data_IF_497733529211
#
_entry.id   IF_497733529211
#
_cell.length_a   1.000
_cell.length_b   1.000
_cell.length_c   1.000
_cell.angle_alpha   90.00
_cell.angle_beta   90.00
_cell.angle_gamma   90.00
#
_symmetry.space_group_name_H-M   'P 1'
#
loop_
_entity.id
_entity.type
_entity.pdbx_description
1 polymer ?
#
# COMPACT_ATOMS: atom_id res chain seq x y z
N UNK A 1 4.05 -33.58 20.50
CA UNK A 1 5.19 -33.02 19.96
C UNK A 1 4.61 -32.53 18.18
N UNK A 2 4.82 -31.20 18.29
CA UNK A 2 3.80 -30.62 16.96
C UNK A 2 4.80 -31.05 16.00
N UNK A 3 4.26 -31.83 14.91
CA UNK A 3 4.73 -32.22 13.50
C UNK A 3 5.88 -31.36 12.88
N UNK A 4 5.26 -29.45 12.60
CA UNK A 4 5.86 -28.72 12.36
C UNK A 4 7.64 -28.21 13.21
N UNK A 5 7.21 -28.55 14.50
CA UNK A 5 8.54 -28.43 15.23
C UNK A 5 9.76 -29.45 14.87
N UNK A 6 8.87 -30.44 14.58
CA UNK A 6 10.21 -32.18 14.35
C UNK A 6 10.83 -31.80 13.29
N UNK A 7 9.93 -31.01 12.24
CA UNK A 7 10.13 -31.34 10.67
C UNK A 7 11.61 -30.25 10.67
N UNK A 8 11.00 -28.93 11.42
CA UNK A 8 11.92 -27.96 11.31
C UNK A 8 13.33 -28.19 11.96
N UNK A 9 13.58 -28.81 13.18
CA UNK A 9 15.27 -29.50 13.33
C UNK A 9 15.39 -30.30 12.48
N UNK A 10 14.39 -31.15 11.98
CA UNK A 10 15.15 -32.08 11.25
C UNK A 10 15.52 -31.33 9.67
N UNK A 11 15.14 -30.46 9.29
CA UNK A 11 15.22 -29.97 8.22
C UNK A 11 16.70 -29.02 8.08
N UNK A 12 16.94 -28.83 9.32
CA UNK A 12 17.48 -27.76 9.77
C UNK A 12 17.07 -26.54 9.67
N UNK A 13 16.22 -26.13 9.77
CA UNK A 13 14.99 -24.72 9.32
C UNK A 13 15.28 -24.62 10.92
N UNK A 14 16.50 -23.87 11.39
CA UNK A 14 16.05 -22.96 12.56
C UNK A 14 16.69 -21.99 12.63
N UNK A 15 15.13 -20.51 12.68
CA UNK A 15 15.29 -19.32 12.81
C UNK A 15 15.81 -18.76 14.13
N UNK A 16 17.14 -18.18 14.37
CA UNK A 16 17.52 -17.75 15.68
C UNK A 16 17.41 -15.94 16.06
N UNK A 17 17.02 -16.15 16.60
CA UNK A 17 16.18 -15.48 17.59
C UNK A 17 17.46 -14.49 17.93
N UNK A 18 17.95 -13.34 17.56
CA UNK A 18 19.24 -12.59 17.49
C UNK A 18 18.78 -11.93 19.22
N UNK A 19 19.48 -12.82 20.37
CA UNK A 19 19.80 -12.09 21.34
C UNK A 19 21.13 -12.51 22.29
N UNK A 20 21.46 -11.48 22.99
CA UNK A 20 22.80 -12.43 23.92
C UNK A 20 22.07 -12.84 25.50
N UNK A 21 22.94 -13.88 25.69
CA UNK A 21 22.93 -15.35 26.79
C UNK A 21 22.08 -14.29 27.95
N UNK A 22 22.71 -12.93 28.61
CA UNK A 22 22.24 -12.20 29.20
C UNK A 22 20.66 -11.67 29.26
N UNK A 23 19.65 -12.04 27.77
CA UNK A 23 18.79 -11.94 27.67
C UNK A 23 17.87 -12.91 28.23
N UNK A 24 18.45 -14.28 28.05
CA UNK A 24 17.60 -15.74 28.38
C UNK A 24 17.38 -15.55 30.21
N UNK A 25 18.21 -14.62 30.79
CA UNK A 25 18.12 -14.59 32.29
C UNK A 25 16.63 -13.56 32.33
N UNK A 26 16.60 -12.79 31.11
CA UNK A 26 14.84 -11.91 31.88
C UNK A 26 13.87 -12.60 31.18
N UNK A 27 13.71 -13.74 30.75
CA UNK A 27 12.83 -14.50 30.13
C UNK A 27 12.53 -15.66 31.64
N UNK A 28 11.28 -15.92 31.89
CA UNK A 28 10.91 -16.43 32.49
C UNK A 28 9.28 -17.10 33.03
N UNK A 29 9.11 -18.30 33.12
CA UNK A 29 7.70 -18.33 33.39
C UNK A 29 7.41 -18.34 35.18
N UNK A 30 6.45 -17.61 35.09
CA UNK A 30 5.70 -17.06 36.43
C UNK A 30 6.73 -16.46 37.66
N UNK A 31 8.16 -16.79 38.11
CA UNK A 31 9.05 -16.51 38.71
C UNK A 31 10.80 -16.30 38.22
N UNK A 32 11.24 -15.22 38.24
CA UNK A 32 12.46 -14.34 37.40
C UNK A 32 13.86 -15.63 37.84
N UNK A 33 13.77 -16.40 39.45
CA UNK A 33 14.45 -16.84 40.33
C UNK A 33 14.42 -18.60 39.50
N UNK A 34 13.30 -18.82 39.90
CA UNK A 34 12.91 -20.14 39.75
C UNK A 34 12.72 -20.40 38.13
N UNK A 35 12.09 -20.07 37.51
CA UNK A 35 10.95 -19.97 36.14
C UNK A 35 12.04 -19.72 34.94
N UNK A 36 13.10 -19.39 35.20
CA UNK A 36 13.98 -18.59 34.69
C UNK A 36 14.28 -19.67 33.24
N UNK A 37 14.45 -18.96 31.82
CA UNK A 37 14.87 -19.84 31.20
C UNK A 37 15.88 -19.79 30.71
N UNK A 38 17.10 -18.79 31.65
CA UNK A 38 18.60 -18.91 31.84
C UNK A 38 19.00 -20.11 32.04
N UNK A 39 18.55 -20.80 32.94
CA UNK A 39 18.90 -22.07 33.26
C UNK A 39 19.31 -23.20 32.37
N UNK A 40 20.35 -24.02 32.15
CA UNK A 40 20.86 -25.07 31.45
C UNK A 40 20.11 -26.10 31.15
N UNK A 41 19.32 -26.60 29.69
CA UNK A 41 18.26 -27.67 29.63
C UNK A 41 16.90 -26.20 30.05
N UNK A 42 16.76 -25.60 30.15
CA UNK A 42 15.14 -25.29 30.67
C UNK A 42 14.93 -23.86 29.16
N UNK A 43 15.40 -24.13 28.25
CA UNK A 43 15.08 -23.28 27.05
C UNK A 43 15.31 -23.64 26.16
N UNK A 44 14.67 -24.99 25.48
CA UNK A 44 14.69 -25.81 24.16
C UNK A 44 14.31 -25.21 23.31
N UNK A 45 14.67 -25.93 21.58
CA UNK A 45 14.51 -24.91 21.14
C UNK A 45 12.49 -24.48 20.68
N UNK A 46 12.02 -25.40 21.00
CA UNK A 46 10.65 -25.42 21.09
C UNK A 46 9.83 -24.44 21.78
N UNK A 47 10.46 -23.52 22.95
CA UNK A 47 9.97 -23.37 23.84
C UNK A 47 10.25 -21.43 23.43
N UNK A 48 11.48 -21.13 22.74
CA UNK A 48 12.03 -20.45 21.98
C UNK A 48 12.09 -19.93 20.87
N UNK A 49 12.50 -20.44 20.02
CA UNK A 49 12.80 -20.90 18.66
C UNK A 49 11.56 -20.77 17.84
N UNK A 50 10.95 -22.52 18.39
CA UNK A 50 10.01 -22.71 17.96
C UNK A 50 8.60 -21.57 18.10
N UNK A 51 8.42 -21.14 19.49
CA UNK A 51 7.40 -19.90 19.81
C UNK A 51 7.12 -18.36 18.85
N UNK A 52 8.84 -18.14 18.61
CA UNK A 52 8.65 -17.15 17.77
C UNK A 52 8.78 -17.65 16.58
N UNK A 53 8.53 -18.73 16.12
CA UNK A 53 8.33 -19.27 14.60
C UNK A 53 6.44 -19.13 14.46
N UNK A 54 5.95 -19.67 15.30
CA UNK A 54 4.65 -19.51 15.12
C UNK A 54 3.86 -18.12 15.68
N UNK A 55 4.68 -17.29 16.10
CA UNK A 55 4.53 -15.56 16.53
C UNK A 55 4.72 -15.41 15.18
N UNK A 56 6.22 -15.20 14.32
CA UNK A 56 5.70 -14.65 12.88
C UNK A 56 4.89 -15.39 11.75
N UNK A 57 4.37 -16.99 11.85
CA UNK A 57 3.51 -17.45 11.26
C UNK A 57 1.97 -16.93 11.51
N UNK A 58 1.53 -16.35 12.91
CA UNK A 58 0.33 -15.65 12.65
C UNK A 58 0.54 -14.50 12.89
N UNK A 59 0.96 -13.49 12.99
CA UNK A 59 1.28 -12.11 12.90
C UNK A 59 1.65 -11.43 12.06
N UNK A 60 2.42 -12.20 10.72
CA UNK A 60 2.95 -11.62 10.04
C UNK A 60 2.54 -12.79 8.82
N UNK A 61 3.32 -13.74 8.61
CA UNK A 61 2.48 -14.66 7.53
C UNK A 61 1.00 -15.07 7.33
N UNK A 62 0.56 -15.01 8.00
CA UNK A 62 -0.64 -15.28 7.96
C UNK A 62 -1.64 -13.65 7.75
N UNK A 63 -1.25 -12.91 8.24
CA UNK A 63 -1.76 -11.79 8.43
C UNK A 63 -1.57 -11.15 6.64
N UNK A 64 -0.17 -11.38 6.16
CA UNK A 64 -0.47 -10.67 4.99
C UNK A 64 -0.87 -11.68 3.89
N UNK A 65 -1.86 -13.07 4.49
CA UNK A 65 -2.32 -13.69 3.98
C UNK A 65 -1.21 -14.80 2.43
N UNK A 66 0.20 -15.25 3.54
CA UNK A 66 1.04 -15.72 2.70
C UNK A 66 0.91 -17.25 3.35
N UNK A 67 0.43 -17.54 4.05
CA UNK A 67 -0.55 -18.58 4.39
C UNK A 67 -1.86 -18.80 5.17
N UNK A 68 -2.27 -19.87 5.03
CA UNK A 68 -3.51 -20.14 5.49
C UNK A 68 -3.20 -21.19 7.04
N UNK A 69 -3.79 -20.52 8.29
CA UNK A 69 -3.38 -21.15 9.46
C UNK A 69 -4.70 -22.22 9.80
N UNK A 70 -4.53 -23.25 10.26
CA UNK A 70 -5.31 -24.23 11.17
C UNK A 70 -5.23 -23.91 12.78
N UNK A 71 -5.86 -23.47 13.43
CA UNK A 71 -5.35 -23.21 14.43
C UNK A 71 -6.81 -23.87 15.76
N UNK A 72 -6.65 -24.34 16.25
CA UNK A 72 -7.27 -24.66 17.41
C UNK A 72 -7.42 -23.70 18.63
N UNK A 73 -8.10 -23.41 19.72
CA UNK A 73 -7.85 -22.69 21.27
C UNK A 73 -6.59 -23.30 21.77
N UNK A 74 -5.42 -22.03 22.28
CA UNK A 74 -3.99 -22.81 22.87
C UNK A 74 -4.08 -23.61 23.77
N UNK A 75 -5.03 -23.68 24.81
CA UNK A 75 -5.61 -24.13 25.66
C UNK A 75 -5.12 -25.73 25.62
N UNK A 76 -4.22 -26.39 26.18
CA UNK A 76 -3.75 -27.53 26.43
C UNK A 76 -3.72 -28.28 25.23
N UNK A 77 -3.01 -27.40 23.81
CA UNK A 77 -3.03 -27.53 22.56
C UNK A 77 -1.35 -28.32 22.70
N UNK A 78 -0.73 -28.29 23.58
CA UNK A 78 0.92 -28.20 23.84
C UNK A 78 1.78 -28.50 25.06
N UNK A 79 2.26 -29.20 25.53
CA UNK A 79 2.83 -29.76 26.51
C UNK A 79 4.13 -29.74 26.67
N UNK A 80 5.21 -29.69 25.57
CA UNK A 80 6.38 -29.25 25.90
C UNK A 80 7.50 -28.58 26.31
N UNK A 81 6.31 -27.73 27.28
CA UNK A 81 6.95 -26.77 28.47
C UNK A 81 6.81 -26.75 29.71
N UNK A 82 6.02 -27.90 30.12
CA UNK A 82 5.70 -28.29 31.02
C UNK A 82 6.42 -29.02 32.45
N UNK A 83 7.56 -29.62 31.63
CA UNK A 83 8.87 -29.48 32.41
C UNK A 83 9.49 -28.56 33.27
N UNK A 84 9.02 -27.44 32.82
CA UNK A 84 10.07 -26.13 33.10
C UNK A 84 9.18 -25.73 34.70
N UNK A 85 9.76 -25.37 35.79
CA UNK A 85 9.69 -24.51 36.65
C UNK A 85 8.73 -23.36 36.44
N UNK A 86 7.13 -23.66 37.05
CA UNK A 86 5.89 -22.92 37.12
C UNK A 86 4.95 -22.78 36.19
N UNK A 87 5.27 -23.70 34.89
CA UNK A 87 4.21 -24.38 33.94
C UNK A 87 3.49 -25.38 34.38
N UNK A 88 3.05 -25.67 35.61
CA UNK A 88 1.77 -26.84 35.86
C UNK A 88 0.74 -26.26 35.88
N UNK A 89 0.24 -24.99 36.07
CA UNK A 89 -1.15 -24.50 35.89
C UNK A 89 -1.14 -23.53 34.61
N UNK A 90 -0.35 -23.37 33.68
CA UNK A 90 -0.02 -22.77 32.70
C UNK A 90 -0.94 -23.34 31.42
N UNK A 91 -1.86 -23.09 30.67
CA UNK A 91 -3.21 -23.85 30.19
C UNK A 91 -2.25 -23.92 28.60
N UNK A 92 -1.75 -22.70 28.56
CA UNK A 92 -0.63 -22.77 27.13
C UNK A 92 0.40 -21.72 27.54
N UNK A 93 1.68 -22.05 26.40
CA UNK A 93 2.87 -21.03 27.08
C UNK A 93 2.80 -19.78 26.03
N UNK A 94 2.04 -20.02 24.60
CA UNK A 94 2.06 -19.00 23.88
C UNK A 94 0.33 -18.95 22.93
N UNK A 95 -0.22 -18.13 23.11
CA UNK A 95 -1.25 -17.38 22.27
C UNK A 95 -1.55 -18.67 21.11
N UNK A 96 -0.81 -18.86 20.35
CA UNK A 96 -0.45 -19.68 19.16
C UNK A 96 -0.30 -21.48 18.80
N UNK A 97 -0.01 -21.65 20.29
CA UNK A 97 0.12 -22.88 20.61
C UNK A 97 -0.96 -24.41 19.76
N UNK A 98 -2.05 -23.60 19.09
CA UNK A 98 -2.98 -24.41 19.10
C UNK A 98 -2.97 -24.08 17.43
N UNK A 99 -1.68 -24.26 16.91
CA UNK A 99 -1.30 -24.54 15.92
C UNK A 99 -1.33 -25.86 15.06
N UNK A 100 -2.29 -26.65 14.52
CA UNK A 100 -2.03 -27.76 13.45
C UNK A 100 -1.74 -27.60 12.60
N UNK A 101 -1.97 -26.86 11.38
CA UNK A 101 -1.23 -27.09 10.13
C UNK A 101 -1.06 -25.59 9.16
N UNK A 102 -0.62 -25.67 8.26
CA UNK A 102 -0.01 -24.33 7.40
C UNK A 102 -0.39 -24.82 6.32
N UNK A 103 -1.03 -24.10 5.16
CA UNK A 103 -0.94 -24.21 4.13
C UNK A 103 -0.71 -22.77 3.49
N UNK A 104 0.83 -22.98 2.20
CA UNK A 104 0.85 -21.97 1.04
C UNK A 104 -0.23 -21.39 0.62
N UNK A 105 -0.57 -20.17 0.18
CA UNK A 105 -1.29 -19.41 -0.46
C UNK A 105 -0.57 -19.43 -2.25
N UNK A 106 -1.41 -18.96 -2.67
CA UNK A 106 -0.96 -18.35 -4.13
C UNK A 106 -0.13 -17.47 -4.30
N UNK A 107 -0.48 -16.83 -3.32
CA UNK A 107 0.22 -15.45 -2.85
C UNK A 107 2.07 -15.45 -2.17
N UNK A 108 1.76 -16.38 -1.04
CA UNK A 108 2.92 -16.96 -0.23
C UNK A 108 3.79 -17.67 -1.52
N UNK A 109 3.68 -18.30 -2.28
CA UNK A 109 3.92 -19.00 -3.61
C UNK A 109 4.86 -17.66 -3.83
N UNK A 110 4.08 -17.17 -4.69
CA UNK A 110 4.57 -16.02 -5.53
C UNK A 110 5.11 -14.87 -4.48
N UNK A 111 5.14 -14.66 -3.28
CA UNK A 111 6.26 -13.82 -3.08
C UNK A 111 7.39 -14.53 -1.85
N UNK A 112 7.66 -15.97 -1.97
CA UNK A 112 8.86 -16.91 -1.67
C UNK A 112 9.38 -16.81 -2.91
N UNK A 113 8.86 -16.32 -4.50
CA UNK A 113 9.72 -16.93 -5.31
C UNK A 113 9.60 -18.38 -5.83
N UNK A 114 8.64 -19.07 -5.43
CA UNK A 114 8.23 -20.46 -5.77
C UNK A 114 7.66 -20.36 -7.30
N UNK A 115 6.87 -19.02 -7.89
CA UNK A 115 5.91 -19.34 -8.98
C UNK A 115 6.62 -17.88 -9.28
N UNK A 116 7.14 -17.70 -10.89
CA UNK A 116 7.09 -16.45 -11.63
C UNK A 116 6.01 -15.83 -11.90
N UNK A 117 4.83 -16.14 -11.45
CA UNK A 117 3.73 -15.00 -11.87
C UNK A 117 2.90 -15.54 -10.63
N UNK A 118 2.52 -14.53 -9.98
CA UNK A 118 0.97 -14.46 -9.32
C UNK A 118 -0.16 -14.51 -10.20
N UNK A 119 -0.80 -15.47 -9.81
CA UNK A 119 -2.38 -15.85 -10.13
C UNK A 119 -3.11 -15.74 -9.14
N UNK A 120 -4.09 -14.57 -8.35
CA UNK A 120 -5.00 -15.05 -7.57
C UNK A 120 -6.07 -15.98 -7.88
N UNK A 121 -6.19 -16.61 -6.65
CA UNK A 121 -7.39 -17.92 -6.77
C UNK A 121 -8.81 -17.12 -7.29
N UNK A 122 -9.04 -17.73 -8.62
CA UNK A 122 -10.36 -17.48 -9.02
C UNK A 122 -11.81 -17.80 -8.44
N UNK A 123 -12.01 -16.19 -8.09
CA UNK A 123 -13.35 -16.25 -7.07
C UNK A 123 -14.22 -15.92 -8.63
N UNK A 124 -14.78 -17.52 -9.10
CA UNK A 124 -15.97 -17.60 -10.00
C UNK A 124 -17.12 -16.56 -9.97
N UNK A 125 -17.16 -15.57 -9.37
CA UNK A 125 -18.49 -14.68 -9.50
C UNK A 125 -18.57 -13.90 -9.97
N UNK A 126 -18.91 -12.99 -10.82
CA UNK A 126 -18.72 -12.01 -11.96
C UNK A 126 -20.46 -11.33 -11.33
N UNK A 127 -19.96 -10.44 -10.26
CA UNK A 127 -21.41 -9.62 -9.51
C UNK A 127 -21.85 -8.34 -10.11
N UNK A 128 -21.19 -7.86 -10.96
CA UNK A 128 -21.66 -6.65 -11.89
C UNK A 128 -22.50 -7.09 -13.20
N UNK A 129 -22.84 -6.05 -13.08
CA UNK A 129 -23.87 -5.67 -14.83
C UNK A 129 -22.88 -4.08 -14.98
N UNK A 130 -22.39 -3.77 -15.87
CA UNK A 130 -22.58 -2.79 -16.55
C UNK A 130 -23.68 -1.90 -17.52
N UNK A 131 -24.70 -0.85 -17.77
CA UNK A 131 -25.57 -0.76 -18.35
C UNK A 131 -24.98 0.33 -19.06
N UNK A 132 -25.92 0.23 -20.39
CA UNK A 132 -25.90 1.47 -21.25
C UNK A 132 -25.84 2.60 -20.93
N UNK A 133 -26.61 3.04 -19.69
CA UNK A 133 -26.85 4.27 -19.30
C UNK A 133 -25.41 4.40 -18.66
N UNK A 134 -24.34 3.92 -17.97
CA UNK A 134 -22.67 3.91 -17.19
C UNK A 134 -23.32 3.74 -15.96
N UNK A 135 -25.00 3.14 -15.48
CA UNK A 135 -25.11 2.55 -14.31
C UNK A 135 -24.06 1.19 -13.63
N UNK A 136 -23.48 0.85 -12.62
CA UNK A 136 -23.26 0.01 -12.49
C UNK A 136 -24.17 -1.08 -11.56
N UNK A 137 -24.52 -2.30 -11.48
CA UNK A 137 -25.45 -2.78 -10.90
C UNK A 137 -24.76 -3.97 -10.64
N UNK A 138 -24.96 -4.48 -9.15
CA UNK A 138 -24.85 -5.65 -8.13
C UNK A 138 -25.68 -6.63 -8.58
N UNK A 139 -25.62 -7.07 -9.42
CA UNK A 139 -26.05 -8.83 -9.46
C UNK A 139 -26.02 -10.23 -8.80
N UNK A 140 -24.95 -9.98 -8.25
CA UNK A 140 -24.67 -10.95 -6.89
C UNK A 140 -23.67 -10.38 -5.41
N UNK A 141 -23.04 -11.37 -4.81
CA UNK A 141 -22.36 -10.66 -4.01
C UNK A 141 -21.41 -9.82 -4.03
N UNK A 142 -20.97 -8.79 -3.91
CA UNK A 142 -19.97 -7.81 -3.66
C UNK A 142 -18.81 -7.82 -2.56
N UNK A 143 -17.90 -8.18 -2.35
CA UNK A 143 -16.95 -8.26 -1.64
C UNK A 143 -16.59 -6.61 -1.09
N UNK A 144 -16.08 -6.65 0.24
CA UNK A 144 -15.64 -5.19 0.49
C UNK A 144 -14.80 -5.14 -0.31
N UNK A 145 -13.69 -5.34 -0.77
CA UNK A 145 -12.75 -5.19 -1.29
C UNK A 145 -13.18 -4.33 -3.04
N UNK A 146 -14.28 -4.73 -3.43
CA UNK A 146 -15.00 -4.62 -4.79
C UNK A 146 -15.66 -2.99 -4.48
N UNK A 147 -16.42 -3.34 -3.41
CA UNK A 147 -17.30 -2.23 -3.55
C UNK A 147 -16.27 -0.62 -3.39
N UNK A 148 -14.71 -1.56 -2.01
CA UNK A 148 -14.18 -0.01 -2.41
C UNK A 148 -13.27 0.11 -3.19
N UNK A 149 -12.94 -0.48 -4.48
CA UNK A 149 -12.86 -0.27 -5.85
C UNK A 149 -13.89 0.99 -7.08
N UNK A 150 -15.15 0.19 -6.67
CA UNK A 150 -16.15 1.13 -6.86
C UNK A 150 -16.52 2.38 -6.51
N UNK A 151 -16.78 2.79 -5.24
CA UNK A 151 -16.55 4.07 -4.32
C UNK A 151 -15.08 4.70 -5.05
N UNK A 152 -14.48 4.35 -5.51
CA UNK A 152 -13.50 5.56 -5.72
C UNK A 152 -13.60 5.66 -7.24
N UNK A 153 -14.45 5.15 -7.71
CA UNK A 153 -14.40 5.87 -9.38
C UNK A 153 -15.89 5.99 -9.60
N UNK A 154 -16.97 5.77 -9.13
CA UNK A 154 -18.54 5.90 -9.03
C UNK A 154 -19.52 6.55 -7.80
N UNK A 155 -19.56 6.76 -7.97
CA UNK A 155 -20.81 7.22 -6.90
C UNK A 155 -21.67 6.43 -6.41
N UNK A 156 -22.06 6.07 -5.80
CA UNK A 156 -22.94 4.97 -4.85
C UNK A 156 -24.23 5.75 -4.79
N UNK A 157 -25.31 5.59 -5.99
CA UNK A 157 -26.29 5.79 -6.28
C UNK A 157 -27.88 4.84 -5.03
N UNK A 158 -27.12 4.08 -5.05
CA UNK A 158 -28.10 3.31 -4.40
C UNK A 158 -27.08 2.15 -3.70
N UNK A 159 -27.86 0.63 -2.75
CA UNK A 159 -26.91 0.05 -2.30
C UNK A 159 -26.41 -0.90 -3.03
N UNK A 160 -26.82 -1.33 -4.22
CA UNK A 160 -26.30 -2.22 -5.05
C UNK A 160 -25.87 -1.54 -6.71
N UNK A 161 -26.38 0.09 -6.50
CA UNK A 161 -26.27 0.46 -7.64
C UNK A 161 -25.34 1.92 -7.54
N UNK A 162 -24.10 1.92 -8.60
CA UNK A 162 -23.03 2.74 -8.54
C UNK A 162 -23.10 3.54 -10.01
N UNK A 163 -23.17 5.24 -9.81
CA UNK A 163 -23.26 5.58 -11.33
C UNK A 163 -21.45 6.09 -11.48
N UNK A 164 -21.39 5.63 -12.98
CA UNK A 164 -20.04 6.22 -13.49
C UNK A 164 -20.25 7.99 -14.34
N UNK A 165 -19.55 9.00 -13.78
CA UNK A 165 -19.76 9.89 -14.78
C UNK A 165 -18.11 10.15 -15.06
N UNK A 166 -18.01 11.16 -16.35
CA UNK A 166 -17.05 11.87 -16.64
C UNK A 166 -15.83 12.12 -15.60
N UNK A 167 -16.59 13.60 -14.49
CA UNK A 167 -16.13 14.04 -13.69
C UNK A 167 -15.96 13.05 -12.09
N UNK A 168 -16.38 12.20 -12.19
CA UNK A 168 -16.02 11.18 -11.61
C UNK A 168 -14.74 10.46 -12.09
N UNK A 169 -14.22 10.04 -12.75
CA UNK A 169 -13.70 9.64 -13.50
C UNK A 169 -12.25 10.59 -13.47
N UNK A 170 -12.79 11.78 -13.77
CA UNK A 170 -11.44 12.85 -14.39
C UNK A 170 -11.26 12.92 -12.61
N UNK A 171 -11.82 13.12 -11.34
CA UNK A 171 -11.54 13.15 -10.26
C UNK A 171 -10.44 12.14 -9.60
N UNK A 172 -11.24 11.50 -10.10
CA UNK A 172 -10.36 9.74 -9.50
C UNK A 172 -8.75 9.88 -10.55
N UNK A 173 -9.02 10.21 -11.40
CA UNK A 173 -7.56 10.78 -12.12
C UNK A 173 -6.87 11.96 -11.49
N UNK A 174 -6.88 12.24 -10.99
CA UNK A 174 -6.60 14.03 -10.40
C UNK A 174 -5.86 13.55 -9.08
N UNK A 175 -6.26 12.39 -8.58
CA UNK A 175 -6.02 11.46 -7.05
C UNK A 175 -4.87 10.73 -7.41
N UNK A 176 -4.34 10.42 -8.51
CA UNK A 176 -3.08 9.22 -8.92
C UNK A 176 -3.86 8.33 -8.88
N UNK A 177 -5.26 8.02 -9.66
CA UNK A 177 -5.47 6.18 -9.66
C UNK A 177 -5.58 6.18 -11.38
N UNK A 178 -5.38 5.22 -11.28
CA UNK A 178 -4.99 4.64 -13.18
C UNK A 178 -6.86 4.46 -13.80
N UNK A 179 -6.90 5.10 -14.43
CA UNK A 179 -8.42 4.53 -15.11
C UNK A 179 -8.29 3.23 -15.97
N UNK A 180 -7.08 3.02 -16.36
CA UNK A 180 -7.09 1.29 -16.91
C UNK A 180 -7.25 0.61 -16.10
N UNK A 181 -6.81 0.57 -14.79
CA UNK A 181 -7.13 -0.71 -13.66
C UNK A 181 -8.59 -0.77 -13.25
N UNK A 182 -9.14 0.32 -13.51
CA UNK A 182 -10.73 0.45 -13.00
C UNK A 182 -11.36 -0.61 -14.57
N UNK A 183 -11.08 -0.31 -15.65
CA UNK A 183 -11.60 -1.04 -16.35
C UNK A 183 -11.41 -2.08 -16.94
N UNK A 184 -9.99 -2.62 -16.68
CA UNK A 184 -9.81 -3.83 -16.10
C UNK A 184 -10.13 -4.55 -14.80
N UNK A 185 -10.54 -3.79 -13.71
CA UNK A 185 -11.59 -4.50 -12.89
C UNK A 185 -12.94 -4.84 -13.18
N UNK A 186 -13.82 -3.79 -13.74
CA UNK A 186 -14.87 -4.05 -14.48
C UNK A 186 -14.72 -5.57 -15.29
N UNK A 187 -14.14 -5.87 -16.53
CA UNK A 187 -14.32 -6.66 -17.50
C UNK A 187 -13.81 -7.21 -16.33
N UNK A 188 -13.12 -7.91 -15.67
CA UNK A 188 -13.18 -8.90 -14.63
C UNK A 188 -14.09 -9.78 -13.85
N UNK A 189 -14.65 -8.56 -13.37
CA UNK A 189 -16.20 -8.77 -12.61
C UNK A 189 -17.65 -8.45 -13.33
N UNK A 190 -17.28 -8.48 -14.09
CA UNK A 190 -18.52 -8.22 -15.43
C UNK A 190 -19.21 -9.58 -16.11
N UNK A 191 -19.86 -10.10 -15.67
CA UNK A 191 -20.53 -11.27 -16.89
C UNK A 191 -20.46 -10.97 -18.03
N UNK A 192 -21.30 -9.69 -18.88
CA UNK A 192 -20.95 -9.76 -19.81
C UNK A 192 -19.89 -8.44 -20.29
N UNK A 193 -19.46 -8.49 -21.17
CA UNK A 193 -18.07 -7.30 -21.43
C UNK A 193 -19.02 -5.90 -21.11
N UNK A 194 -17.75 -4.88 -21.18
CA UNK A 194 -18.48 -3.40 -20.99
C UNK A 194 -19.09 -3.37 -22.27
N UNK A 195 -19.95 -2.33 -21.99
CA UNK A 195 -20.70 -1.81 -23.12
C UNK A 195 -19.77 -0.32 -24.03
N UNK A 196 -19.82 -0.41 -25.09
CA UNK A 196 -19.63 0.96 -25.95
C UNK A 196 -19.89 2.04 -25.29
N UNK A 197 -20.85 2.41 -24.58
CA UNK A 197 -20.94 3.93 -24.16
C UNK A 197 -19.82 4.06 -23.06
N UNK A 198 -19.34 2.73 -22.43
CA UNK A 198 -18.69 3.41 -20.84
C UNK A 198 -17.14 3.29 -21.85
N UNK A 199 -16.71 2.52 -22.89
CA UNK A 199 -15.84 2.75 -24.26
C UNK A 199 -15.10 3.76 -24.17
N UNK A 200 -16.43 4.59 -25.14
CA UNK A 200 -15.93 5.96 -25.38
C UNK A 200 -15.78 7.31 -24.44
N UNK A 201 -16.41 6.80 -23.05
CA UNK A 201 -16.39 7.87 -22.23
C UNK A 201 -14.83 7.53 -21.30
N UNK A 202 -14.28 6.07 -21.85
CA UNK A 202 -12.84 6.06 -21.07
C UNK A 202 -12.05 6.98 -22.25
N UNK A 203 -12.25 6.92 -23.37
CA UNK A 203 -10.97 7.42 -24.70
C UNK A 203 -11.99 8.68 -24.03
N UNK A 204 -12.97 9.81 -24.26
CA UNK A 204 -13.02 10.88 -23.76
C UNK A 204 -11.86 11.60 -22.91
N UNK A 205 -12.33 10.63 -21.47
CA UNK A 205 -11.60 11.10 -20.33
C UNK A 205 -9.90 10.78 -20.87
N UNK A 206 -9.80 9.88 -21.08
CA UNK A 206 -8.27 9.32 -21.48
C UNK A 206 -7.40 11.35 -22.05
N UNK A 207 -8.41 11.21 -23.11
CA UNK A 207 -8.39 12.63 -24.00
C UNK A 207 -7.38 13.59 -23.12
N UNK A 208 -9.01 13.95 -22.56
CA UNK A 208 -8.86 15.18 -21.57
C UNK A 208 -8.04 15.20 -20.13
N UNK A 209 -7.48 14.03 -19.84
CA UNK A 209 -6.52 14.01 -18.66
C UNK A 209 -5.46 14.46 -19.66
N UNK A 210 -4.98 14.05 -20.71
CA UNK A 210 -4.08 14.07 -21.55
C UNK A 210 -3.41 16.07 -21.85
N UNK A 211 -4.57 17.01 -22.12
CA UNK A 211 -4.61 17.90 -22.44
C UNK A 211 -3.91 18.75 -21.52
N UNK A 212 -3.69 18.74 -20.17
CA UNK A 212 -3.26 19.93 -19.35
C UNK A 212 -1.37 19.22 -19.05
N UNK A 213 -0.72 20.20 -19.04
CA UNK A 213 0.47 19.42 -18.17
C UNK A 213 0.38 20.81 -17.35
N UNK A 214 0.91 19.77 -15.69
CA UNK A 214 1.76 21.35 -14.68
C UNK A 214 3.11 21.32 -15.05
N UNK A 215 3.37 22.84 -15.54
CA UNK A 215 4.60 23.21 -15.75
C UNK A 215 4.75 23.86 -14.18
N UNK A 216 4.38 23.72 -13.19
CA UNK A 216 4.68 24.19 -11.90
C UNK A 216 4.31 25.88 -11.44
N UNK A 217 5.11 25.85 -10.25
CA UNK A 217 4.87 27.33 -10.04
C UNK A 217 5.69 28.42 -10.16
N UNK A 218 5.04 29.40 -10.64
CA UNK A 218 5.51 30.68 -11.16
C UNK A 218 5.47 32.11 -10.30
N UNK A 219 6.69 32.66 -10.07
CA UNK A 219 6.25 34.25 -9.27
C UNK A 219 6.09 34.82 -10.36
N UNK A 220 4.84 35.72 -10.14
CA UNK A 220 4.23 36.45 -10.88
C UNK A 220 5.02 37.99 -10.49
N UNK A 221 5.64 38.82 -11.58
CA UNK A 221 6.19 40.30 -11.17
C UNK A 221 5.13 41.17 -12.60
N UNK A 222 4.67 42.11 -11.64
CA UNK A 222 4.06 43.55 -12.75
C UNK A 222 5.20 44.39 -12.56
N UNK A 223 5.24 45.01 -14.15
CA UNK A 223 5.97 46.36 -14.76
C UNK A 223 5.01 47.46 -14.96
N UNK A 224 5.68 48.24 -14.27
CA UNK A 224 4.72 49.71 -14.02
C UNK A 224 4.47 50.06 -15.29
N UNK A 225 4.93 49.84 -16.51
CA UNK A 225 4.82 50.17 -17.88
C UNK A 225 4.90 48.36 -18.84
N UNK A 226 4.03 48.58 -20.55
CA UNK A 226 4.74 47.74 -20.87
C UNK A 226 6.26 47.92 -21.53
N UNK A 227 7.03 49.11 -21.66
CA UNK A 227 8.38 49.39 -22.13
C UNK A 227 9.14 48.39 -21.18
N UNK A 228 8.36 48.75 -19.98
CA UNK A 228 9.56 47.88 -19.22
C UNK A 228 9.74 46.49 -19.18
N UNK A 229 8.43 45.69 -19.41
CA UNK A 229 8.17 44.48 -19.42
C UNK A 229 9.18 44.18 -21.00
N UNK A 230 9.19 44.87 -22.08
CA UNK A 230 9.89 44.37 -22.79
C UNK A 230 11.71 44.73 -22.81
N UNK A 231 12.15 45.94 -22.16
CA UNK A 231 13.17 46.00 -22.04
C UNK A 231 13.47 44.61 -21.19
N UNK A 232 12.90 44.34 -20.36
CA UNK A 232 13.40 43.29 -19.10
C UNK A 232 13.21 41.73 -20.14
N UNK A 233 12.69 41.56 -20.97
CA UNK A 233 12.59 40.72 -21.91
C UNK A 233 13.11 40.22 -23.14
N UNK A 234 13.68 41.74 -23.67
CA UNK A 234 14.85 42.02 -24.54
C UNK A 234 16.59 41.50 -24.13
N UNK A 235 16.83 42.23 -23.05
CA UNK A 235 17.56 41.99 -22.16
C UNK A 235 18.48 40.37 -21.84
N UNK A 236 19.78 40.70 -22.75
CA UNK A 236 20.38 39.22 -22.52
C UNK A 236 20.68 38.32 -21.60
N UNK A 237 20.64 39.17 -20.50
CA UNK A 237 20.53 38.29 -19.03
C UNK A 237 19.60 37.71 -18.21
N UNK A 238 18.46 38.59 -18.61
CA UNK A 238 17.25 38.55 -17.88
C UNK A 238 16.01 37.23 -19.01
N UNK A 239 16.51 37.41 -20.42
CA UNK A 239 15.44 36.67 -21.40
C UNK A 239 15.33 35.74 -21.18
N UNK A 240 16.36 34.55 -20.47
CA UNK A 240 16.39 33.31 -20.07
C UNK A 240 15.90 33.01 -18.59
N UNK A 241 15.75 34.17 -18.04
CA UNK A 241 15.32 33.68 -16.52
C UNK A 241 13.83 34.36 -16.31
N UNK A 242 12.98 34.96 -16.93
CA UNK A 242 11.72 35.41 -17.11
C UNK A 242 10.93 34.73 -18.39
N UNK A 243 9.68 34.48 -18.38
CA UNK A 243 8.90 34.29 -19.94
C UNK A 243 7.56 36.04 -19.28
N UNK A 244 7.41 36.45 -20.44
CA UNK A 244 6.51 37.17 -20.64
C UNK A 244 4.91 36.68 -20.65
N UNK A 245 4.05 37.69 -19.39
CA UNK A 245 2.89 36.76 -19.68
C UNK A 245 1.75 38.24 -19.82
N UNK A 246 1.32 38.63 -21.12
CA UNK A 246 0.91 39.62 -21.89
C UNK A 246 1.91 40.53 -21.76
N UNK A 247 1.27 41.98 -21.39
CA UNK A 247 2.19 43.34 -22.02
C UNK A 247 3.12 43.49 -21.10
N UNK A 248 2.12 43.49 -19.51
CA UNK A 248 2.87 43.79 -17.90
C UNK A 248 3.29 43.01 -17.02
N UNK A 249 3.46 41.37 -17.66
CA UNK A 249 4.00 40.74 -16.32
C UNK A 249 4.85 39.57 -16.95
N UNK A 250 5.31 39.38 -15.70
CA UNK A 250 6.47 37.98 -16.17
C UNK A 250 6.52 37.45 -15.21
N UNK A 251 6.82 35.64 -15.70
CA UNK A 251 6.87 35.05 -14.95
C UNK A 251 8.32 34.39 -14.52
N UNK A 252 8.70 34.36 -13.60
CA UNK A 252 9.89 33.76 -13.23
C UNK A 252 9.83 32.66 -11.92
N UNK A 253 10.89 31.57 -12.77
CA UNK A 253 10.74 30.36 -12.19
C UNK A 253 11.07 30.13 -10.36
N UNK A 254 10.66 29.82 -9.28
CA UNK A 254 11.14 29.93 -8.42
C UNK A 254 12.90 29.37 -7.94
N UNK A 255 13.22 28.58 -8.77
CA UNK A 255 15.05 28.51 -9.08
C UNK A 255 15.81 29.34 -9.59
N UNK A 256 15.23 29.90 -10.34
CA UNK A 256 15.56 30.96 -11.32
C UNK A 256 15.36 32.04 -10.15
N UNK A 257 14.84 32.84 -9.50
CA UNK A 257 14.37 34.00 -8.70
C UNK A 257 15.54 35.26 -8.34
N UNK A 258 16.43 34.09 -7.75
CA UNK A 258 17.86 34.97 -7.25
C UNK A 258 18.63 35.69 -8.27
N UNK A 259 18.93 34.85 -9.62
CA UNK A 259 19.56 35.02 -10.92
C UNK A 259 19.27 36.24 -11.57
N UNK A 260 17.73 35.86 -11.64
CA UNK A 260 16.74 36.92 -12.16
C UNK A 260 16.72 38.64 -11.38
N UNK A 261 16.79 38.56 -9.85
CA UNK A 261 16.72 39.64 -9.45
C UNK A 261 17.99 39.92 -8.96
N UNK A 262 19.35 39.38 -8.96
CA UNK A 262 20.61 39.85 -9.44
C UNK A 262 20.66 40.85 -10.96
N UNK A 263 20.47 39.92 -12.06
CA UNK A 263 20.47 40.88 -13.16
C UNK A 263 19.54 42.00 -13.35
N UNK A 264 18.22 41.69 -12.34
CA UNK A 264 17.62 43.61 -12.36
C UNK A 264 18.08 44.31 -12.06
N UNK A 265 18.91 43.85 -10.80
CA UNK A 265 19.10 45.40 -10.05
C UNK A 265 20.61 45.58 -11.11
N UNK A 266 21.33 45.27 -11.97
CA UNK A 266 22.02 45.52 -12.84
C UNK A 266 21.63 46.25 -13.93
N UNK A 267 20.31 46.25 -14.05
CA UNK A 267 19.89 46.85 -15.19
C UNK A 267 19.17 48.23 -14.36
N UNK A 268 19.27 48.58 -13.05
CA UNK A 268 18.65 49.65 -12.33
C UNK A 268 17.16 49.27 -11.75
N UNK A 269 16.46 48.04 -11.73
CA UNK A 269 15.33 47.79 -10.87
C UNK A 269 15.57 47.07 -9.83
N UNK A 270 14.34 46.63 -9.38
CA UNK A 270 14.36 45.76 -8.08
C UNK A 270 12.80 45.51 -7.91
N UNK A 271 12.82 44.39 -7.63
CA UNK A 271 11.32 43.52 -6.82
C UNK A 271 11.33 43.82 -5.39
N UNK A 272 10.36 44.32 -4.56
CA UNK A 272 10.61 44.06 -3.31
C UNK A 272 9.75 42.87 -2.65
N UNK A 273 10.07 42.31 -1.79
CA UNK A 273 10.13 41.26 -1.19
C UNK A 273 8.69 41.45 -0.88
N UNK A 274 7.43 40.79 -0.79
CA UNK A 274 6.31 40.99 -0.13
C UNK A 274 6.11 39.79 0.79
#
# INVERSE_FOLDING_TARGET
MGVLFTRMRHGNMSPTVVRSDRALWKLYLVDPEYGSLGYEGYHEWELLEGRYTLAVLFEYAGTLGLVDLKYTPAAEARYDFRDNWGADDLDALSRYDGLQEIRLTALGAYALGLVDTYRPPVTGSRPLKVLTNLDIVATGDVTAADRLVLSAWAEQTADRVWAVSAAGLLSALGNGRALREFADFLAERTEHGLPDAFRVLVEDVNRRSAQLTDLGQVRLIECADPALAVLITHDRALRGLCRPIGDRHLAVRPDQELKFRKALLRLGHVVPER
#
